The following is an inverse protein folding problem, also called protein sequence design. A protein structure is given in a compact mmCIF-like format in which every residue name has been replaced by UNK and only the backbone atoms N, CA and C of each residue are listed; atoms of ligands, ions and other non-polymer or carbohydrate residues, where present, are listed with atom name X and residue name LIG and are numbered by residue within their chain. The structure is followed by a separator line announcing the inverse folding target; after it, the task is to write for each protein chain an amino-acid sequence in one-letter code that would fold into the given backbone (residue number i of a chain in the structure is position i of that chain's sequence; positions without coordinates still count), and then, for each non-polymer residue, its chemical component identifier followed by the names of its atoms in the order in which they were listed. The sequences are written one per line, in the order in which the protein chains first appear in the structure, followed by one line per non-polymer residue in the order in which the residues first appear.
data_IF_730478714454
#
_entry.id   IF_730478714454
#
_cell.length_a   1.000
_cell.length_b   1.000
_cell.length_c   1.000
_cell.angle_alpha   90.00
_cell.angle_beta   90.00
_cell.angle_gamma   90.00
#
_symmetry.space_group_name_H-M   'P 1'
#
loop_
_entity.id
_entity.type
_entity.pdbx_description
1 polymer ?
#
# COMPACT_ATOMS: atom_id res chain seq x y z
N UNK A 1 -22.67 -31.90 13.97
CA UNK A 1 -21.68 -33.15 14.61
C UNK A 1 -20.56 -32.78 13.90
N UNK A 2 -19.35 -32.46 14.23
CA UNK A 2 -18.08 -32.66 13.83
C UNK A 2 -17.25 -33.93 13.07
N UNK A 3 -17.43 -33.85 11.87
CA UNK A 3 -16.22 -34.96 11.77
C UNK A 3 -14.41 -35.19 11.34
N UNK A 4 -14.35 -35.90 11.36
CA UNK A 4 -12.70 -35.95 11.54
C UNK A 4 -12.36 -35.68 9.72
N UNK A 5 -13.34 -36.20 8.99
CA UNK A 5 -12.75 -35.56 7.42
C UNK A 5 -13.26 -33.94 7.06
N UNK A 6 -14.19 -33.16 8.68
CA UNK A 6 -14.27 -31.89 8.31
C UNK A 6 -13.13 -31.04 8.94
N UNK A 7 -12.50 -31.34 10.28
CA UNK A 7 -11.32 -30.84 10.88
C UNK A 7 -9.72 -31.43 9.82
N UNK A 8 -9.89 -32.22 9.02
CA UNK A 8 -8.90 -32.21 7.78
C UNK A 8 -8.91 -31.35 7.36
N UNK A 9 -10.23 -30.99 6.59
CA UNK A 9 -10.66 -29.72 5.40
C UNK A 9 -9.99 -28.70 5.73
N UNK A 10 -10.13 -28.30 7.46
CA UNK A 10 -10.20 -27.17 7.99
C UNK A 10 -8.52 -26.80 7.98
N UNK A 11 -7.35 -28.09 8.38
CA UNK A 11 -6.10 -28.18 8.66
C UNK A 11 -5.75 -27.97 7.24
N UNK A 12 -6.19 -28.33 6.27
CA UNK A 12 -5.68 -28.23 4.77
C UNK A 12 -5.74 -26.78 4.58
N UNK A 13 -6.95 -26.02 4.52
CA UNK A 13 -7.39 -24.97 4.38
C UNK A 13 -6.04 -23.71 4.95
N UNK A 14 -5.79 -24.32 6.13
CA UNK A 14 -5.38 -23.29 7.04
C UNK A 14 -3.58 -23.70 6.47
N UNK A 15 -2.80 -25.04 6.68
CA UNK A 15 -1.78 -24.98 5.85
C UNK A 15 -1.23 -24.70 4.40
N UNK A 16 -2.91 -24.64 3.26
CA UNK A 16 -2.22 -23.96 2.37
C UNK A 16 -2.42 -21.76 2.09
N UNK A 17 -3.37 -21.42 3.97
CA UNK A 17 -2.93 -19.84 3.88
C UNK A 17 -1.62 -20.06 4.33
N UNK A 18 -1.13 -20.76 5.41
CA UNK A 18 -0.39 -20.35 5.70
C UNK A 18 1.03 -20.12 4.84
N UNK A 19 1.29 -21.43 3.46
CA UNK A 19 2.22 -21.18 2.97
C UNK A 19 1.65 -20.19 1.52
N UNK A 20 0.60 -19.39 1.50
CA UNK A 20 0.93 -18.41 0.64
C UNK A 20 1.24 -17.36 1.36
N UNK A 21 1.18 -16.96 2.47
CA UNK A 21 1.86 -16.10 3.52
C UNK A 21 3.47 -15.99 3.78
N UNK A 22 3.87 -17.45 4.00
CA UNK A 22 5.21 -17.07 3.64
C UNK A 22 5.68 -17.25 2.32
N UNK A 23 5.22 -17.77 1.11
CA UNK A 23 5.33 -17.00 -0.64
C UNK A 23 5.26 -15.64 -0.39
N UNK A 24 4.38 -14.48 0.26
CA UNK A 24 4.12 -13.38 0.17
C UNK A 24 5.49 -12.53 1.07
N UNK A 25 6.03 -13.20 1.60
CA UNK A 25 6.98 -12.51 2.49
C UNK A 25 8.05 -12.56 1.65
N UNK A 26 8.80 -14.05 0.82
CA UNK A 26 9.33 -13.86 -0.57
C UNK A 26 9.47 -12.73 -1.75
N UNK A 27 7.76 -12.45 -2.02
CA UNK A 27 7.74 -11.55 -2.70
C UNK A 27 7.44 -10.46 -2.11
N UNK A 28 7.20 -10.20 -1.60
CA UNK A 28 7.73 -8.54 -0.65
C UNK A 28 9.14 -8.24 -1.04
N UNK A 29 10.29 -8.97 -0.55
CA UNK A 29 11.44 -8.98 -0.67
C UNK A 29 12.04 -8.68 -1.85
N UNK A 30 11.48 -9.76 -2.63
CA UNK A 30 11.81 -9.37 -4.16
C UNK A 30 11.51 -8.73 -5.24
N UNK A 31 10.12 -8.46 -4.68
CA UNK A 31 9.52 -7.47 -5.97
C UNK A 31 8.46 -6.79 -5.53
N UNK A 32 7.89 -6.24 -4.21
CA UNK A 32 7.19 -5.38 -3.58
C UNK A 32 8.31 -4.07 -3.56
N UNK A 33 9.21 -4.70 -2.61
CA UNK A 33 9.93 -3.55 -1.67
C UNK A 33 11.02 -2.92 -2.96
N UNK A 34 11.51 -4.05 -3.66
CA UNK A 34 12.42 -3.39 -4.86
C UNK A 34 11.25 -2.23 -5.27
N UNK A 35 10.22 -2.56 -6.21
CA UNK A 35 9.29 -1.77 -7.18
C UNK A 35 8.98 -0.16 -6.07
N UNK A 36 8.64 -0.81 -4.18
CA UNK A 36 8.21 0.55 -3.77
C UNK A 36 9.68 1.49 -3.57
N UNK A 37 10.66 0.97 -3.50
CA UNK A 37 12.06 1.79 -3.44
C UNK A 37 11.96 2.86 -4.78
N UNK A 38 11.72 2.59 -5.81
CA UNK A 38 11.79 2.98 -7.27
C UNK A 38 10.99 4.02 -7.14
N UNK A 39 9.65 3.41 -6.96
CA UNK A 39 8.63 4.56 -6.97
C UNK A 39 8.32 5.67 -5.72
N UNK A 40 9.33 5.73 -5.09
CA UNK A 40 9.55 6.44 -3.85
C UNK A 40 10.60 7.17 -4.72
N UNK A 41 12.08 6.62 -5.19
CA UNK A 41 12.83 7.53 -5.44
C UNK A 41 12.42 8.10 -7.03
N UNK A 42 11.41 7.58 -7.51
CA UNK A 42 10.83 8.58 -8.57
C UNK A 42 9.96 9.86 -8.15
N UNK A 43 9.51 9.67 -7.09
CA UNK A 43 8.29 10.69 -6.21
C UNK A 43 9.17 11.96 -6.03
N UNK A 44 10.45 11.65 -5.18
CA UNK A 44 11.03 12.39 -4.81
C UNK A 44 11.92 13.74 -5.65
N UNK A 45 12.72 12.32 -6.58
CA UNK A 45 13.36 12.95 -7.95
C UNK A 45 12.07 14.30 -8.70
N UNK A 46 11.06 14.01 -8.67
CA UNK A 46 10.02 14.40 -9.60
C UNK A 46 9.41 15.85 -8.40
N UNK A 47 9.44 15.68 -7.38
CA UNK A 47 9.02 16.72 -6.76
C UNK A 47 9.97 17.80 -6.46
N UNK A 48 11.59 17.07 -6.44
CA UNK A 48 12.89 18.26 -6.29
C UNK A 48 13.06 18.86 -7.68
N UNK A 49 12.29 17.80 -8.98
CA UNK A 49 12.72 18.62 -10.29
C UNK A 49 11.89 19.80 -10.39
N UNK A 50 10.67 19.94 -9.95
CA UNK A 50 9.52 20.72 -9.86
C UNK A 50 9.98 21.88 -9.09
N UNK A 51 10.40 21.94 -7.84
CA UNK A 51 10.95 22.74 -6.94
C UNK A 51 11.97 23.57 -7.51
N UNK A 52 13.02 22.89 -8.02
CA UNK A 52 14.11 23.52 -9.02
C UNK A 52 13.51 24.47 -9.95
N UNK A 53 13.03 23.88 -10.42
CA UNK A 53 12.12 24.29 -12.39
C UNK A 53 11.19 25.75 -11.38
N UNK A 54 10.70 25.71 -10.31
CA UNK A 54 10.18 26.90 -9.98
C UNK A 54 11.09 27.96 -8.69
N UNK A 55 12.75 27.60 -8.89
CA UNK A 55 13.36 28.88 -8.20
C UNK A 55 13.70 28.29 -6.93
N UNK A 56 13.20 27.05 -6.44
CA UNK A 56 13.36 27.09 -4.47
C UNK A 56 15.00 26.30 -4.71
N UNK A 57 15.74 26.37 -3.39
CA UNK A 57 17.06 25.37 -3.54
C UNK A 57 16.57 25.01 -2.62
N UNK A 58 16.73 23.06 -3.23
CA UNK A 58 16.38 22.15 -2.38
C UNK A 58 17.65 21.52 -1.67
N UNK A 59 17.33 20.96 -0.61
CA UNK A 59 18.69 19.47 0.18
C UNK A 59 17.48 19.08 0.14
N UNK A 60 18.38 17.60 0.12
CA UNK A 60 17.64 16.09 0.25
C UNK A 60 18.26 15.58 1.88
N UNK A 61 17.15 15.48 2.22
CA UNK A 61 17.70 14.70 3.53
C UNK A 61 17.19 12.96 3.66
N UNK A 62 17.62 12.25 4.59
CA UNK A 62 17.46 10.83 4.66
C UNK A 62 16.37 10.43 4.47
N UNK A 63 15.25 11.09 4.82
CA UNK A 63 14.14 11.25 4.24
C UNK A 63 13.18 11.42 3.86
N UNK A 64 13.80 12.74 3.20
CA UNK A 64 13.17 13.16 1.53
C UNK A 64 13.68 14.40 1.46
N UNK A 65 12.92 15.62 1.74
CA UNK A 65 13.40 16.80 1.26
C UNK A 65 13.27 17.95 1.67
N UNK A 66 14.08 18.90 2.33
CA UNK A 66 13.38 20.81 2.41
C UNK A 66 13.88 21.46 1.32
N UNK A 67 12.89 22.20 0.82
CA UNK A 67 13.04 23.04 -0.12
C UNK A 67 12.61 24.61 0.47
N UNK A 68 13.71 25.71 -0.09
CA UNK A 68 13.40 26.98 0.73
C UNK A 68 13.68 28.02 -0.71
N UNK A 69 12.37 28.94 -0.59
CA UNK A 69 12.68 29.76 -1.49
C UNK A 69 12.09 31.41 -0.68
N UNK A 70 12.80 32.57 -0.53
CA UNK A 70 12.86 33.51 0.44
C UNK A 70 12.49 32.65 1.27
N UNK A 71 11.10 33.22 2.39
CA UNK A 71 10.77 32.74 3.27
C UNK A 71 9.94 31.60 3.23
N UNK A 72 8.96 31.17 2.19
CA UNK A 72 8.75 29.92 1.76
C UNK A 72 9.79 28.77 2.26
N UNK A 73 9.23 27.54 3.15
CA UNK A 73 9.50 26.42 3.12
C UNK A 73 8.66 25.48 2.92
N UNK A 74 9.17 24.75 1.64
CA UNK A 74 8.26 23.09 1.45
C UNK A 74 9.15 22.24 2.42
N UNK A 75 8.70 20.97 3.49
CA UNK A 75 9.10 20.09 3.69
C UNK A 75 8.46 18.89 3.23
N UNK A 76 9.22 17.75 2.70
CA UNK A 76 8.58 16.37 2.32
C UNK A 76 9.60 15.53 3.38
N UNK A 77 8.48 14.78 4.32
CA UNK A 77 9.32 13.57 5.30
C UNK A 77 8.59 12.00 4.58
N UNK A 78 9.59 11.22 4.48
CA UNK A 78 9.39 9.93 4.28
C UNK A 78 9.19 9.34 5.80
N UNK A 79 7.88 8.10 5.60
CA UNK A 79 7.75 7.34 6.55
C UNK A 79 7.58 5.79 6.19
N UNK A 80 8.92 5.17 6.25
CA UNK A 80 8.11 3.85 5.92
C UNK A 80 7.08 3.00 6.86
N UNK A 81 6.40 2.11 6.94
CA UNK A 81 5.53 1.47 7.18
C UNK A 81 4.88 0.28 6.26
N UNK A 82 5.91 -0.83 6.36
CA UNK A 82 5.96 -2.92 5.64
C UNK A 82 5.54 -2.36 4.30
N UNK A 83 3.85 -2.49 3.87
CA UNK A 83 3.92 -1.83 2.52
C UNK A 83 3.36 -0.76 2.33
N UNK A 84 3.14 0.42 2.98
CA UNK A 84 2.99 1.14 2.84
C UNK A 84 4.55 2.39 3.12
N UNK A 85 4.90 3.02 2.34
CA UNK A 85 5.72 4.37 2.39
C UNK A 85 4.73 5.58 2.16
N UNK A 86 4.83 6.17 3.72
CA UNK A 86 4.29 7.44 3.84
C UNK A 86 4.70 8.99 3.55
N UNK A 87 4.22 9.75 3.01
CA UNK A 87 4.97 11.23 2.91
C UNK A 87 3.91 12.27 3.67
N UNK A 88 4.59 13.35 4.39
CA UNK A 88 4.29 14.22 5.13
C UNK A 88 4.78 15.57 4.20
N UNK A 89 3.79 15.97 3.45
CA UNK A 89 4.13 17.32 2.83
C UNK A 89 3.56 18.95 3.59
N UNK A 90 4.22 19.37 3.96
CA UNK A 90 4.45 20.64 4.67
C UNK A 90 5.25 22.06 4.33
N UNK A 91 3.94 22.94 4.00
CA UNK A 91 4.32 23.94 3.80
C UNK A 91 4.40 25.26 4.94
N UNK A 92 5.38 25.75 5.15
CA UNK A 92 5.76 26.78 6.20
C UNK A 92 5.51 26.06 7.57
N UNK A 93 5.34 24.99 7.51
CA UNK A 93 5.21 24.15 8.53
C UNK A 93 3.30 24.66 9.39
N UNK A 94 2.55 24.87 8.63
CA UNK A 94 1.30 25.19 8.48
C UNK A 94 0.40 24.40 8.16
N UNK A 95 0.42 23.76 6.74
CA UNK A 95 -0.18 23.13 6.16
C UNK A 95 0.28 21.24 5.78
N UNK A 96 -0.13 20.57 7.02
CA UNK A 96 0.61 18.72 6.72
C UNK A 96 -0.57 18.39 5.94
N UNK A 97 -0.22 17.96 4.88
CA UNK A 97 -1.01 16.63 3.83
C UNK A 97 0.01 15.38 3.84
N UNK A 98 -0.99 14.08 3.87
CA UNK A 98 -0.11 12.86 3.70
C UNK A 98 -0.74 12.03 2.47
N UNK A 99 0.62 11.73 1.66
CA UNK A 99 0.66 11.11 0.73
C UNK A 99 0.88 9.35 1.06
N UNK A 100 0.32 8.30 0.72
CA UNK A 100 1.00 7.11 0.81
C UNK A 100 1.23 6.60 -0.76
N UNK A 101 2.05 6.10 -0.72
CA UNK A 101 2.18 4.89 -1.90
C UNK A 101 2.01 3.76 -1.47
N UNK A 102 1.15 2.78 -1.62
CA UNK A 102 0.76 1.70 -1.77
C UNK A 102 0.24 0.79 -2.62
N UNK A 103 0.55 -0.94 -2.25
CA UNK A 103 0.29 -1.78 -2.77
C UNK A 103 -1.60 -1.59 -3.89
N UNK A 104 -1.37 -1.65 -4.63
CA UNK A 104 -3.28 -2.03 -5.06
C UNK A 104 -3.58 -3.38 -4.99
N UNK A 105 -4.36 -3.90 -4.20
CA UNK A 105 -5.18 -4.86 -3.40
C UNK A 105 -6.36 -4.62 -4.08
N UNK A 106 -6.44 -5.45 -5.20
CA UNK A 106 -7.88 -5.38 -5.88
C UNK A 106 -8.39 -6.49 -4.59
N UNK A 107 -9.73 -6.19 -4.02
CA UNK A 107 -10.65 -6.84 -3.26
C UNK A 107 -11.49 -7.44 -4.28
N UNK A 108 -11.37 -8.44 -4.87
CA UNK A 108 -12.78 -8.95 -5.21
C UNK A 108 -13.57 -9.36 -4.32
N UNK A 109 -14.83 -8.86 -3.97
CA UNK A 109 -15.56 -8.78 -3.35
C UNK A 109 -16.61 -9.85 -3.80
N UNK A 110 -16.00 -11.31 -3.50
CA UNK A 110 -16.87 -12.43 -3.71
C UNK A 110 -18.51 -12.19 -2.73
N UNK A 111 -18.95 -12.11 -3.43
CA UNK A 111 -20.53 -11.60 -2.75
C UNK A 111 -20.19 -12.18 -1.69
N UNK A 112 -20.70 -11.52 -0.38
CA UNK A 112 -21.67 -12.33 1.22
C UNK A 112 -22.93 -12.74 0.60
N UNK A 113 -23.14 -14.09 0.43
CA UNK A 113 -24.53 -14.41 0.73
C UNK A 113 -24.68 -14.64 1.93
N UNK A 114 -25.77 -13.89 2.15
CA UNK A 114 -26.07 -13.02 2.91
C UNK A 114 -27.06 -14.98 3.59
N UNK A 115 -26.54 -15.44 4.34
CA UNK A 115 -27.12 -16.88 5.07
C UNK A 115 -27.39 -16.88 6.34
N UNK A 116 -28.91 -16.54 6.62
CA UNK A 116 -29.04 -16.83 7.68
C UNK A 116 -29.51 -17.76 8.30
N UNK A 117 -29.07 -19.05 7.76
CA UNK A 117 -29.23 -20.03 8.43
C UNK A 117 -27.25 -21.25 8.31
N UNK A 118 -26.74 -20.83 8.60
CA UNK A 118 -25.43 -21.88 8.47
C UNK A 118 -25.20 -22.22 9.85
N UNK A 119 -25.53 -23.28 10.06
CA UNK A 119 -24.89 -24.66 11.22
C UNK A 119 -23.28 -23.65 11.57
N UNK A 120 -22.89 -23.98 12.29
CA UNK A 120 -21.52 -23.21 12.85
C UNK A 120 -20.46 -23.65 12.53
N UNK A 121 -20.34 -24.78 11.50
CA UNK A 121 -19.69 -25.26 10.79
C UNK A 121 -19.27 -24.61 9.87
N UNK A 122 -20.43 -24.64 8.69
CA UNK A 122 -20.29 -24.22 7.69
C UNK A 122 -20.15 -22.52 8.00
N UNK A 123 -20.34 -21.48 8.64
CA UNK A 123 -19.72 -19.91 8.69
C UNK A 123 -18.32 -20.36 8.98
N UNK A 124 -18.45 -21.52 9.64
CA UNK A 124 -16.48 -21.77 9.69
C UNK A 124 -15.91 -22.03 8.92
N UNK A 125 -16.16 -22.57 7.91
CA UNK A 125 -15.51 -22.55 6.76
C UNK A 125 -15.70 -21.86 5.29
N UNK A 126 -16.69 -20.72 5.46
CA UNK A 126 -17.12 -19.91 5.23
C UNK A 126 -15.61 -18.66 5.10
N UNK A 127 -15.82 -18.31 6.64
CA UNK A 127 -14.85 -17.66 7.08
C UNK A 127 -13.18 -18.00 6.90
N UNK A 128 -12.92 -19.82 6.39
CA UNK A 128 -12.01 -19.82 6.13
C UNK A 128 -11.58 -19.55 4.81
N UNK A 129 -12.22 -19.66 3.65
CA UNK A 129 -12.81 -19.67 2.59
C UNK A 129 -12.47 -18.68 1.83
N UNK A 130 -13.13 -17.11 2.41
CA UNK A 130 -12.78 -15.88 2.35
C UNK A 130 -10.95 -15.75 2.91
N UNK A 131 -10.85 -15.72 3.96
CA UNK A 131 -9.16 -15.83 4.57
C UNK A 131 -8.37 -15.89 3.15
N UNK A 132 -9.03 -18.09 2.50
CA UNK A 132 -8.29 -18.51 1.67
C UNK A 132 -8.13 -17.42 -0.05
N UNK A 133 -9.16 -16.65 -0.11
CA UNK A 133 -9.39 -15.67 -1.19
C UNK A 133 -8.59 -14.58 -1.07
N UNK A 134 -8.63 -14.22 0.41
CA UNK A 134 -8.10 -12.56 0.70
C UNK A 134 -6.37 -12.59 0.35
N UNK A 135 -5.96 -14.43 0.85
CA UNK A 135 -4.35 -14.66 1.02
C UNK A 135 -3.97 -14.96 -0.64
N UNK A 136 -5.19 -15.60 -1.48
CA UNK A 136 -4.90 -15.23 -2.99
C UNK A 136 -4.80 -13.96 -3.68
N UNK A 137 -5.48 -13.02 -3.04
CA UNK A 137 -5.55 -11.63 -3.99
C UNK A 137 -4.28 -10.87 -3.41
N UNK A 138 -3.81 -11.26 -1.80
CA UNK A 138 -2.92 -10.36 -1.50
C UNK A 138 -1.43 -10.84 -2.25
N UNK A 139 -1.07 -12.71 -2.35
CA UNK A 139 -0.56 -13.31 -3.45
C UNK A 139 -0.31 -12.19 -4.83
N UNK A 140 -1.09 -12.50 -5.32
CA UNK A 140 -1.31 -11.65 -6.56
C UNK A 140 -0.92 -10.14 -6.76
N UNK A 141 -1.73 -9.54 -6.07
CA UNK A 141 -0.92 -7.90 -5.74
C UNK A 141 0.34 -8.15 -5.03
N UNK A 142 1.36 -9.16 -4.66
CA UNK A 142 2.40 -9.24 -4.47
C UNK A 142 3.51 -9.59 -5.61
N UNK A 143 2.68 -10.11 -6.36
CA UNK A 143 3.45 -10.84 -7.89
C UNK A 143 3.24 -9.85 -8.47
N UNK A 144 2.27 -9.03 -8.93
CA UNK A 144 2.12 -7.97 -9.82
C UNK A 144 2.91 -6.57 -9.47
N UNK A 145 2.32 -6.23 -8.30
CA UNK A 145 3.31 -5.44 -7.59
C UNK A 145 3.20 -4.24 -8.45
N UNK A 146 1.48 -3.75 -8.34
CA UNK A 146 1.35 -2.51 -8.59
C UNK A 146 0.55 -1.67 -7.71
N UNK A 147 1.58 -0.45 -7.37
CA UNK A 147 1.76 0.88 -6.58
C UNK A 147 0.89 2.00 -6.84
N UNK A 148 -0.24 2.64 -6.18
CA UNK A 148 -1.04 3.57 -6.18
C UNK A 148 -0.37 4.45 -5.32
N UNK A 149 -1.14 6.16 -5.72
CA UNK A 149 -0.64 7.03 -4.34
C UNK A 149 -1.59 7.23 -3.96
N UNK A 150 -2.03 7.43 -2.65
CA UNK A 150 -3.21 7.68 -2.11
C UNK A 150 -3.40 8.57 -0.73
N UNK A 151 -3.66 10.04 -1.15
CA UNK A 151 -3.52 10.90 0.21
C UNK A 151 -4.48 10.61 1.24
N UNK A 152 -4.44 11.53 2.42
CA UNK A 152 -5.42 11.52 3.45
C UNK A 152 -6.89 11.11 3.15
N UNK A 153 -7.32 11.74 1.95
CA UNK A 153 -8.90 12.31 1.49
C UNK A 153 -9.26 11.22 0.38
N UNK A 154 -8.95 10.40 0.55
CA UNK A 154 -9.17 9.53 -0.70
C UNK A 154 -8.94 9.79 -2.07
N UNK A 155 -8.55 10.64 -2.87
CA UNK A 155 -7.97 10.78 -3.67
C UNK A 155 -6.56 9.98 -3.94
N UNK A 156 -7.14 9.34 -5.13
CA UNK A 156 -5.87 8.20 -5.83
C UNK A 156 -5.54 8.97 -6.97
N UNK A 157 -4.06 8.31 -7.15
CA UNK A 157 -3.09 8.91 -8.37
C UNK A 157 -2.84 7.58 -8.83
N UNK A 158 -1.81 6.92 -10.15
CA UNK A 158 -1.71 6.27 -10.54
C UNK A 158 0.14 6.37 -10.98
N UNK A 159 0.61 7.79 -10.62
CA UNK A 159 2.06 8.69 -11.22
C UNK A 159 2.42 9.30 -10.04
N UNK A 160 3.39 9.76 -10.02
CA UNK A 160 4.53 10.53 -9.38
C UNK A 160 4.02 11.99 -9.93
N UNK A 161 4.21 12.30 -11.30
CA UNK A 161 3.35 13.13 -11.94
C UNK A 161 2.58 13.39 -11.33
N UNK A 162 1.13 13.06 -11.61
CA UNK A 162 -0.31 13.28 -11.27
C UNK A 162 -0.05 13.77 -9.67
N UNK A 163 0.80 13.14 -8.71
CA UNK A 163 0.92 13.80 -7.21
C UNK A 163 1.42 15.23 -7.33
N UNK A 164 2.47 15.60 -8.51
CA UNK A 164 3.34 16.15 -8.49
C UNK A 164 2.28 18.00 -8.90
N UNK A 165 1.96 17.24 -9.89
CA UNK A 165 1.10 18.21 -10.58
C UNK A 165 -0.42 18.65 -9.42
N UNK A 166 -0.28 18.09 -8.25
CA UNK A 166 -1.71 18.09 -7.65
C UNK A 166 -0.70 18.83 -5.99
N UNK A 167 -0.06 18.48 -5.54
CA UNK A 167 0.70 19.11 -5.08
C UNK A 167 1.41 21.05 -5.21
N UNK A 168 1.84 20.71 -6.24
CA UNK A 168 3.09 21.86 -6.73
C UNK A 168 2.85 22.45 -7.70
N UNK A 169 1.42 22.83 -8.04
CA UNK A 169 0.72 24.07 -8.91
C UNK A 169 1.47 25.08 -9.05
#
# INVERSE_FOLDING_TARGET
MYTVSNLKLLIDKQEEIDAIYQNCEELKKTTVTPKMNSEVDKLVDSINKRLVERGFTVTLTSTGLIANYKEAVVNVDKHSKDLEECFFINFNNYAEDRLSIILDIKQTNNAQTKSNYLDGFAEFLHQMSDKLNNAKNFQDACRVANLIYKTQNNVTFYSAEEVVNYYFK
#
